data_IF_433358736793
#
_entry.id   IF_433358736793
#
_cell.length_a   1.000
_cell.length_b   1.000
_cell.length_c   1.000
_cell.angle_alpha   90.00
_cell.angle_beta   90.00
_cell.angle_gamma   90.00
#
_symmetry.space_group_name_H-M   'P 1'
#
loop_
_entity.id
_entity.type
_entity.pdbx_description
1 polymer ?
#
# COMPACT_ATOMS: atom_id res chain seq x y z
N UNK A 1 6.45 7.26 -1.25
CA UNK A 1 5.18 7.71 -1.90
C UNK A 1 5.48 8.91 -3.15
N UNK A 2 5.43 10.16 -2.88
CA UNK A 2 5.66 11.54 -3.80
C UNK A 2 6.99 10.88 -4.58
N UNK A 3 7.52 10.47 -4.35
CA UNK A 3 8.48 10.24 -5.40
C UNK A 3 8.03 8.75 -6.74
N UNK A 4 7.46 8.23 -5.78
CA UNK A 4 6.43 7.15 -7.32
C UNK A 4 5.59 7.96 -7.69
N UNK A 5 4.81 8.77 -7.21
CA UNK A 5 4.09 9.68 -8.37
C UNK A 5 4.91 10.39 -9.22
N UNK A 6 5.62 10.98 -8.44
CA UNK A 6 6.70 11.83 -9.56
C UNK A 6 7.10 11.65 -10.40
N UNK A 7 7.51 9.40 -10.30
CA UNK A 7 8.00 9.16 -11.90
C UNK A 7 6.81 9.03 -12.53
N UNK A 8 5.31 8.23 -11.96
CA UNK A 8 4.22 8.01 -12.50
C UNK A 8 3.82 9.46 -13.55
N UNK A 9 4.27 10.25 -13.31
CA UNK A 9 3.56 11.58 -14.46
C UNK A 9 4.57 10.93 -15.81
N UNK A 10 5.55 10.38 -15.60
CA UNK A 10 6.28 10.52 -17.51
C UNK A 10 5.51 8.66 -17.48
N UNK A 11 5.15 8.02 -16.87
CA UNK A 11 4.93 6.75 -17.39
C UNK A 11 3.40 6.45 -17.71
N UNK A 12 2.89 8.15 -17.55
CA UNK A 12 1.09 7.87 -17.68
C UNK A 12 1.05 8.05 -18.97
N UNK A 13 -0.35 7.56 -19.56
CA UNK A 13 -0.26 6.73 -20.83
C UNK A 13 -1.01 8.24 -21.98
N UNK A 14 -1.99 8.87 -20.71
CA UNK A 14 -2.27 9.94 -21.55
C UNK A 14 -2.53 11.22 -20.76
N UNK A 15 -3.03 12.34 -21.06
CA UNK A 15 -2.90 13.64 -20.60
C UNK A 15 -3.24 13.44 -18.95
N UNK A 16 -4.99 13.39 -18.84
CA UNK A 16 -5.71 12.58 -17.97
C UNK A 16 -4.72 12.31 -16.23
N UNK A 17 -4.32 10.97 -16.86
CA UNK A 17 -3.65 10.36 -16.02
C UNK A 17 -1.90 11.01 -15.30
N UNK A 18 -1.55 12.07 -16.15
CA UNK A 18 -0.82 12.91 -15.84
C UNK A 18 -0.85 14.23 -14.64
N UNK A 19 -2.00 14.20 -14.83
CA UNK A 19 -2.66 15.70 -14.19
C UNK A 19 -2.88 14.75 -12.92
N UNK A 20 -3.63 13.49 -12.86
CA UNK A 20 -4.03 12.96 -11.80
C UNK A 20 -2.70 12.66 -10.93
N UNK A 21 -1.76 11.91 -12.06
CA UNK A 21 -0.29 11.14 -11.21
C UNK A 21 0.14 12.53 -10.20
N UNK A 22 0.22 14.04 -11.23
CA UNK A 22 1.09 15.47 -10.22
C UNK A 22 0.39 15.83 -9.05
N UNK A 23 -1.43 15.62 -9.31
CA UNK A 23 -1.88 15.71 -7.84
C UNK A 23 -1.58 15.03 -7.00
N UNK A 24 -1.62 13.48 -6.80
CA UNK A 24 -1.15 12.49 -6.00
C UNK A 24 0.35 12.89 -5.77
N UNK A 25 1.10 13.36 -6.43
CA UNK A 25 2.66 13.38 -6.29
C UNK A 25 2.48 14.75 -5.12
N UNK A 26 1.46 15.52 -5.26
CA UNK A 26 1.47 16.56 -4.42
C UNK A 26 0.98 16.34 -2.43
N UNK A 27 -0.33 15.41 -3.05
CA UNK A 27 -0.99 14.84 -2.04
C UNK A 27 0.04 14.21 -1.29
N UNK A 28 1.16 13.26 -1.40
CA UNK A 28 1.75 12.63 -0.44
C UNK A 28 3.10 13.43 -0.57
N UNK A 29 3.65 14.77 -1.15
CA UNK A 29 4.73 15.72 -0.30
C UNK A 29 3.66 16.28 0.89
N UNK A 30 2.80 16.72 0.89
CA UNK A 30 1.49 17.49 2.30
C UNK A 30 1.55 16.17 3.34
N UNK A 31 1.62 14.91 3.30
CA UNK A 31 1.54 13.88 4.06
C UNK A 31 2.66 13.93 4.62
N UNK A 32 3.88 13.60 3.42
CA UNK A 32 5.10 13.60 4.32
C UNK A 32 5.63 14.81 4.81
N UNK A 33 5.04 16.08 4.25
CA UNK A 33 5.41 17.05 5.72
C UNK A 33 4.80 16.92 6.92
N UNK A 34 3.70 16.80 6.82
CA UNK A 34 2.85 16.42 8.16
C UNK A 34 3.43 15.69 8.98
N UNK A 35 4.09 14.49 8.15
CA UNK A 35 5.15 13.70 9.20
C UNK A 35 6.32 14.02 9.47
N UNK A 36 6.83 14.97 8.90
CA UNK A 36 8.43 15.92 9.02
C UNK A 36 8.02 16.21 10.59
N UNK A 37 6.68 17.48 10.58
CA UNK A 37 6.57 18.39 11.29
C UNK A 37 6.62 17.84 12.46
N UNK A 38 5.41 16.59 12.60
CA UNK A 38 4.93 15.59 13.87
C UNK A 38 6.67 15.14 14.50
N UNK A 39 7.32 14.62 13.75
CA UNK A 39 8.35 13.77 14.15
C UNK A 39 9.47 15.06 14.19
N UNK A 40 9.77 16.02 14.33
CA UNK A 40 10.89 17.01 15.06
C UNK A 40 9.79 17.47 15.82
N UNK A 41 8.67 17.81 16.24
CA UNK A 41 7.95 18.31 17.69
C UNK A 41 8.06 17.14 18.41
N UNK A 42 8.32 15.97 17.83
CA UNK A 42 9.00 14.47 19.50
C UNK A 42 10.06 14.80 19.39
N UNK A 43 10.94 15.50 18.77
CA UNK A 43 12.66 15.81 19.28
C UNK A 43 13.37 14.96 18.42
N UNK A 44 12.88 14.01 17.08
CA UNK A 44 13.11 13.11 16.40
C UNK A 44 14.63 14.27 15.37
N UNK A 45 14.91 13.16 14.74
CA UNK A 45 15.65 13.81 13.26
C UNK A 45 15.53 13.36 11.96
N UNK A 46 14.01 14.03 11.28
CA UNK A 46 13.82 13.37 10.40
C UNK A 46 14.52 13.23 9.05
N UNK A 47 15.49 14.19 8.95
CA UNK A 47 16.47 14.18 8.10
C UNK A 47 17.12 12.65 8.39
N UNK A 48 17.23 12.68 8.91
CA UNK A 48 18.67 11.51 9.84
C UNK A 48 17.66 10.05 9.33
N UNK A 49 16.20 10.18 9.44
CA UNK A 49 15.48 9.03 9.02
C UNK A 49 15.13 9.08 7.52
N UNK A 50 15.24 10.33 6.91
CA UNK A 50 15.27 10.02 5.78
C UNK A 50 16.18 9.52 4.68
N UNK A 51 17.29 10.06 5.46
CA UNK A 51 18.66 9.61 4.32
C UNK A 51 18.64 8.09 4.79
N UNK A 52 18.32 7.45 5.56
CA UNK A 52 18.05 6.17 6.02
C UNK A 52 17.68 5.17 5.28
N UNK A 53 16.47 5.92 4.80
CA UNK A 53 15.59 4.60 4.16
C UNK A 53 15.87 4.27 2.94
N UNK A 54 15.96 3.41 2.43
CA UNK A 54 16.11 2.28 1.08
C UNK A 54 15.06 3.14 0.22
N UNK A 55 15.61 3.10 -1.11
CA UNK A 55 15.01 3.63 -2.70
C UNK A 55 13.46 2.91 -2.47
N UNK A 56 12.34 3.67 -2.77
CA UNK A 56 11.05 3.18 -3.13
C UNK A 56 11.26 1.89 -3.88
N UNK A 57 12.07 1.90 -5.04
CA UNK A 57 11.87 0.74 -6.15
C UNK A 57 12.48 -0.30 -5.52
N UNK A 58 13.39 -0.46 -4.78
CA UNK A 58 13.97 -1.85 -4.05
C UNK A 58 13.29 -1.94 -2.60
N UNK A 59 12.29 -1.06 -2.31
CA UNK A 59 11.91 -1.50 -1.08
C UNK A 59 10.89 -2.17 -1.68
N UNK A 60 9.66 -1.96 -2.65
CA UNK A 60 8.65 -2.80 -3.58
C UNK A 60 8.72 -3.73 -4.31
N UNK A 61 9.99 -3.48 -4.88
CA UNK A 61 10.03 -4.78 -5.86
C UNK A 61 9.19 -3.86 -7.10
N UNK A 62 9.61 -2.78 -7.18
CA UNK A 62 8.91 -2.00 -8.56
C UNK A 62 10.01 -1.37 -9.37
N UNK A 63 10.21 -1.13 -10.65
CA UNK A 63 10.65 -0.21 -11.53
C UNK A 63 10.27 0.88 -11.03
N UNK A 64 9.13 1.36 -11.29
CA UNK A 64 8.25 2.49 -11.58
C UNK A 64 8.45 3.14 -13.04
N UNK A 65 8.65 2.59 -13.82
CA UNK A 65 8.92 3.56 -15.15
C UNK A 65 8.06 2.91 -16.05
N UNK A 66 6.95 2.00 -15.82
CA UNK A 66 6.05 1.86 -16.50
C UNK A 66 4.63 1.93 -15.83
N UNK A 67 3.55 2.36 -16.79
CA UNK A 67 1.94 2.88 -15.61
C UNK A 67 2.11 1.43 -15.19
N UNK A 68 1.83 0.33 -15.55
CA UNK A 68 1.28 -0.68 -14.80
C UNK A 68 1.94 -0.81 -13.38
N UNK A 69 3.09 -0.32 -13.70
CA UNK A 69 4.02 -0.85 -12.27
C UNK A 69 3.21 0.20 -11.02
N UNK A 70 2.45 1.63 -11.35
CA UNK A 70 1.76 2.40 -10.63
C UNK A 70 0.82 2.15 -10.62
N UNK A 71 -0.19 1.48 -11.46
CA UNK A 71 -1.63 1.05 -11.56
C UNK A 71 -1.85 -0.22 -10.59
N UNK A 72 -0.32 -0.93 -10.13
CA UNK A 72 -0.33 -2.11 -9.02
C UNK A 72 -0.02 -1.46 -7.82
N UNK A 73 0.54 -0.68 -7.72
CA UNK A 73 1.07 0.26 -6.92
C UNK A 73 -0.05 0.50 -6.36
N UNK A 74 -0.72 1.31 -6.85
CA UNK A 74 -2.18 2.07 -6.29
C UNK A 74 -3.00 1.04 -5.83
N UNK A 75 -3.46 0.31 -6.17
CA UNK A 75 -4.46 -1.22 -6.56
C UNK A 75 -3.76 -2.63 -4.78
N UNK A 76 -2.52 -1.99 -4.93
CA UNK A 76 -1.60 -2.64 -3.42
C UNK A 76 -1.06 -1.86 -2.55
N UNK A 77 -0.19 -1.06 -2.65
CA UNK A 77 0.55 -0.73 -1.78
C UNK A 77 -0.06 0.96 -0.73
N UNK A 78 -0.59 1.65 -1.97
CA UNK A 78 -1.33 2.89 -1.51
C UNK A 78 -2.67 2.13 -0.08
N UNK A 79 -2.99 1.20 -1.16
CA UNK A 79 -4.68 0.53 -0.21
C UNK A 79 -4.29 0.03 1.19
N UNK A 80 -3.18 -0.80 1.27
CA UNK A 80 -2.87 -1.32 2.20
C UNK A 80 -1.86 -0.13 3.14
N UNK A 81 -1.64 1.05 2.76
CA UNK A 81 -1.02 2.63 3.52
C UNK A 81 -3.00 2.84 4.20
N UNK A 82 -4.07 3.10 3.49
CA UNK A 82 -5.37 3.66 3.81
C UNK A 82 -5.63 2.55 4.86
N UNK A 83 -5.94 1.26 5.05
CA UNK A 83 -6.03 0.14 5.92
C UNK A 83 -5.05 0.78 7.17
N UNK A 84 -3.38 0.60 7.12
CA UNK A 84 -2.88 1.20 8.13
C UNK A 84 -3.61 2.60 8.84
N UNK A 85 -3.74 3.82 7.99
CA UNK A 85 -4.31 5.01 8.25
C UNK A 85 -5.26 5.06 8.90
N UNK A 86 -6.35 3.72 8.92
CA UNK A 86 -7.92 3.36 9.43
C UNK A 86 -7.70 3.30 10.72
N UNK A 87 -6.74 2.77 11.19
CA UNK A 87 -6.17 2.12 12.64
C UNK A 87 -5.30 3.49 13.16
N UNK A 88 -4.96 4.32 12.66
CA UNK A 88 -4.08 5.24 13.43
C UNK A 88 -5.28 6.76 13.65
N UNK A 89 -6.24 6.82 13.12
CA UNK A 89 -6.97 7.95 13.13
C UNK A 89 -7.72 7.40 14.72
N UNK A 90 -7.63 6.44 15.27
CA UNK A 90 -8.18 6.38 16.31
C UNK A 90 -6.83 5.58 17.31
N UNK A 91 -5.77 6.64 17.38
CA UNK A 91 -5.00 6.84 17.75
C UNK A 91 -5.06 7.35 19.55
N UNK A 92 -4.43 6.68 20.38
CA UNK A 92 -4.48 7.34 21.84
C UNK A 92 -3.33 8.71 21.61
N UNK A 93 -2.32 8.60 20.99
CA UNK A 93 -1.67 10.32 20.43
C UNK A 93 -2.47 11.17 19.59
N UNK A 94 -3.08 11.55 20.26
CA UNK A 94 -4.20 12.58 19.47
C UNK A 94 -3.43 13.57 18.02
N UNK A 95 -2.10 14.16 18.59
CA UNK A 95 -1.73 14.63 16.99
C UNK A 95 -1.39 13.86 15.97
N UNK A 96 -1.39 12.63 16.09
CA UNK A 96 -1.04 11.56 14.84
C UNK A 96 -2.63 11.21 14.46
N UNK A 97 -3.46 10.72 15.54
CA UNK A 97 -4.34 10.47 15.05
C UNK A 97 -5.33 11.89 14.35
N UNK A 98 -5.60 13.37 14.51
CA UNK A 98 -6.11 13.81 13.81
C UNK A 98 -5.58 14.66 12.57
N UNK A 99 -4.11 13.92 12.39
CA UNK A 99 -3.09 14.39 10.85
C UNK A 99 -4.11 13.32 10.30
N UNK A 100 -4.66 12.22 10.36
CA UNK A 100 -4.52 11.54 9.21
C UNK A 100 -6.18 11.12 8.80
N UNK A 101 -7.19 12.20 9.15
CA UNK A 101 -8.36 12.38 8.53
C UNK A 101 -8.37 12.93 7.01
N UNK A 102 -7.62 14.20 6.93
CA UNK A 102 -7.32 14.45 5.36
C UNK A 102 -5.91 13.78 4.49
N UNK A 103 -5.31 12.70 5.04
CA UNK A 103 -4.96 11.89 4.43
C UNK A 103 -5.87 10.51 3.99
N UNK A 104 -6.99 10.34 4.48
CA UNK A 104 -7.69 9.33 4.09
C UNK A 104 -8.44 10.01 2.89
N UNK A 105 -9.30 10.86 3.20
CA UNK A 105 -9.48 11.79 2.24
C UNK A 105 -9.21 11.73 0.55
N UNK A 106 -7.40 12.14 0.21
CA UNK A 106 -7.00 11.96 -0.33
C UNK A 106 -6.45 10.59 -0.62
N UNK A 107 -6.50 9.75 0.10
CA UNK A 107 -6.42 7.78 -0.37
C UNK A 107 -7.08 7.17 -1.03
N UNK A 108 -8.33 8.03 -0.90
CA UNK A 108 -9.66 7.43 -1.26
C UNK A 108 -9.65 7.28 -3.12
N UNK A 109 -9.28 8.48 -3.41
CA UNK A 109 -8.96 8.82 -4.54
C UNK A 109 -7.85 8.00 -5.65
N UNK A 110 -6.73 7.94 -4.91
CA UNK A 110 -5.79 7.07 -5.28
C UNK A 110 -6.10 5.61 -5.54
N UNK A 111 -6.80 4.91 -4.99
CA UNK A 111 -7.20 3.66 -4.66
C UNK A 111 -8.19 3.25 -5.77
N UNK A 112 -9.20 3.97 -6.20
CA UNK A 112 -10.40 4.36 -6.93
C UNK A 112 -9.54 4.12 -8.17
N UNK A 113 -8.62 5.24 -8.26
CA UNK A 113 -7.85 4.91 -9.29
C UNK A 113 -6.71 3.33 -9.88
N UNK A 114 -6.11 3.40 -8.88
CA UNK A 114 -5.93 1.63 -8.65
C UNK A 114 -6.70 0.50 -9.36
N UNK A 115 -7.99 0.64 -8.40
CA UNK A 115 -8.91 -0.02 -9.11
C UNK A 115 -9.31 0.10 -10.12
N UNK A 116 -10.29 1.30 -10.60
CA UNK A 116 -10.26 1.33 -12.22
C UNK A 116 -9.12 1.00 -13.22
N UNK A 117 -7.93 1.26 -12.62
CA UNK A 117 -6.48 0.36 -13.61
C UNK A 117 -6.68 -0.61 -13.46
N UNK A 118 -6.95 -1.49 -12.83
CA UNK A 118 -6.68 -3.04 -12.96
C UNK A 118 -7.80 -3.22 -13.29
N UNK A 119 -8.80 -2.87 -13.46
CA UNK A 119 -10.39 -3.55 -14.26
C UNK A 119 -9.39 -2.94 -15.82
N UNK A 120 -8.82 -2.31 -15.79
CA UNK A 120 -8.94 -1.08 -17.50
C UNK A 120 -7.91 -2.91 -17.84
N UNK A 121 -6.78 -3.00 -17.25
CA UNK A 121 -6.07 -4.07 -17.91
C UNK A 121 -6.84 -5.44 -17.80
N UNK A 122 -7.76 -6.06 -17.38
CA UNK A 122 -8.53 -7.06 -16.77
C UNK A 122 -9.16 -7.46 -18.49
N UNK A 123 -9.39 -6.03 -19.30
CA UNK A 123 -10.24 -6.25 -20.13
C UNK A 123 -9.49 -7.09 -21.53
N UNK A 124 -7.90 -7.00 -21.45
CA UNK A 124 -7.62 -7.37 -22.24
C UNK A 124 -6.83 -9.27 -21.74
N UNK A 125 -6.51 -9.90 -22.53
CA UNK A 125 -5.82 -11.06 -21.84
C UNK A 125 -4.18 -10.67 -21.73
N UNK A 126 -3.55 -10.32 -22.11
CA UNK A 126 -2.22 -9.64 -22.83
C UNK A 126 -2.01 -8.79 -21.57
N UNK A 127 -2.40 -7.65 -21.58
CA UNK A 127 -2.29 -6.87 -20.65
C UNK A 127 -3.03 -7.42 -18.99
N UNK A 128 -3.73 -8.33 -19.28
CA UNK A 128 -4.01 -8.60 -17.71
C UNK A 128 -3.09 -10.03 -17.31
N UNK A 129 -2.28 -10.26 -18.01
CA UNK A 129 -1.17 -11.53 -17.75
C UNK A 129 0.20 -10.88 -17.38
N UNK A 130 -0.02 -9.32 -17.51
CA UNK A 130 1.43 -8.68 -17.37
C UNK A 130 0.81 -8.12 -15.89
N UNK A 131 -0.37 -7.52 -16.11
CA UNK A 131 -0.47 -7.08 -14.30
C UNK A 131 -0.49 -8.35 -13.13
N UNK A 132 -1.02 -9.23 -13.73
CA UNK A 132 -0.57 -10.62 -12.69
C UNK A 132 1.08 -10.78 -12.46
N UNK A 133 1.40 -10.37 -13.84
CA UNK A 133 3.24 -10.51 -13.41
C UNK A 133 3.65 -9.63 -12.10
N UNK A 134 3.42 -8.35 -12.62
CA UNK A 134 3.74 -7.46 -11.45
C UNK A 134 2.86 -7.48 -10.28
N UNK A 135 1.50 -7.75 -10.18
CA UNK A 135 0.89 -8.24 -8.96
C UNK A 135 1.56 -9.54 -7.95
N UNK A 136 2.04 -10.51 -9.01
CA UNK A 136 3.00 -11.67 -8.19
C UNK A 136 3.49 -11.07 -7.15
N UNK A 137 4.72 -9.90 -8.06
CA UNK A 137 5.85 -9.76 -6.98
C UNK A 137 5.08 -9.08 -5.96
N UNK A 138 4.30 -7.76 -6.37
CA UNK A 138 4.39 -6.39 -5.14
C UNK A 138 3.50 -7.52 -4.42
N UNK A 139 2.74 -7.74 -4.28
CA UNK A 139 1.14 -8.38 -3.23
C UNK A 139 1.92 -8.96 -1.87
N UNK A 140 3.05 -10.16 -2.03
CA UNK A 140 3.65 -10.36 -1.18
C UNK A 140 4.90 -9.50 -0.69
N UNK A 141 5.31 -8.47 -1.47
CA UNK A 141 6.24 -7.70 -0.66
C UNK A 141 5.79 -6.44 0.09
N UNK A 142 4.01 -6.02 0.07
CA UNK A 142 2.86 -5.33 0.66
C UNK A 142 2.75 -5.98 1.80
N UNK A 143 2.43 -6.82 2.14
CA UNK A 143 2.16 -7.54 3.04
C UNK A 143 3.12 -7.65 3.53
N UNK A 144 4.31 -7.95 3.51
CA UNK A 144 5.56 -8.17 4.24
C UNK A 144 5.76 -6.86 5.32
N UNK A 145 6.07 -5.46 4.52
CA UNK A 145 6.63 -4.65 5.07
C UNK A 145 5.22 -3.34 4.85
N UNK A 146 4.50 -3.16 4.31
CA UNK A 146 3.60 -2.47 4.78
C UNK A 146 3.06 -1.98 6.31
N UNK A 147 2.22 -3.89 6.71
CA UNK A 147 1.44 -4.16 7.88
C UNK A 147 2.87 -4.48 8.61
N UNK A 148 4.23 -4.63 8.17
CA UNK A 148 5.12 -4.99 9.56
C UNK A 148 4.77 -6.91 9.89
N UNK A 149 5.28 -6.85 10.90
CA UNK A 149 5.02 -8.55 11.58
C UNK A 149 3.85 -8.48 12.43
N UNK A 150 3.48 -10.13 12.07
CA UNK A 150 2.47 -10.28 12.74
C UNK A 150 2.25 -10.27 14.04
N UNK A 151 3.42 -10.50 14.76
CA UNK A 151 3.59 -10.36 16.22
C UNK A 151 4.71 -9.37 16.55
N UNK A 152 4.79 -9.15 17.43
CA UNK A 152 6.52 -8.93 18.07
C UNK A 152 5.91 -7.24 18.82
N UNK A 153 7.69 -6.93 20.19
CA UNK A 153 7.21 -6.02 20.82
C UNK A 153 6.49 -4.67 20.09
N UNK A 154 7.02 -4.46 18.87
CA UNK A 154 6.08 -2.74 18.07
C UNK A 154 4.97 -3.06 18.45
N UNK A 155 4.07 -4.35 17.98
CA UNK A 155 2.56 -4.27 18.07
C UNK A 155 1.88 -4.52 19.24
N UNK A 156 2.69 -5.23 20.04
CA UNK A 156 1.81 -5.35 20.97
C UNK A 156 1.79 -4.02 22.00
N UNK A 157 3.27 -3.20 21.98
CA UNK A 157 2.87 -1.94 22.54
C UNK A 157 2.14 -1.10 21.85
N UNK A 158 2.03 -1.09 20.65
CA UNK A 158 0.75 0.03 19.69
C UNK A 158 -0.20 -0.30 20.49
N UNK A 159 -0.99 -1.45 20.70
CA UNK A 159 -2.21 -2.21 20.75
C UNK A 159 -2.53 -1.75 22.83
N UNK A 160 -1.31 -1.88 23.44
CA UNK A 160 -1.75 -2.01 24.62
C UNK A 160 -1.28 -0.20 25.27
N UNK A 161 -0.87 0.72 24.29
CA UNK A 161 -1.39 2.12 24.60
C UNK A 161 -1.97 2.49 23.14
N UNK A 162 -2.94 1.96 22.98
CA UNK A 162 -4.36 2.25 21.96
C UNK A 162 -3.43 3.24 21.02
N UNK A 163 -2.86 2.92 20.65
CA UNK A 163 -2.30 3.65 19.25
C UNK A 163 -2.54 3.18 17.93
N UNK A 164 -2.90 1.63 18.26
CA UNK A 164 -4.02 1.04 17.26
C UNK A 164 -5.03 -0.20 17.65
N UNK A 165 -5.92 -0.07 17.21
CA UNK A 165 -7.09 -0.54 17.71
C UNK A 165 -7.09 -2.17 17.65
N UNK A 166 -6.41 -2.73 16.56
CA UNK A 166 -6.67 -4.08 15.23
C UNK A 166 -5.25 -4.58 15.60
N UNK A 167 -5.31 -6.06 15.95
CA UNK A 167 -4.05 -7.22 15.46
C UNK A 167 -3.90 -6.53 14.18
N UNK A 168 -2.68 -6.86 13.45
CA UNK A 168 -2.07 -6.88 12.56
C UNK A 168 -2.80 -7.79 11.38
N UNK A 169 -3.06 -9.13 12.14
CA UNK A 169 -4.10 -9.91 11.33
C UNK A 169 -5.29 -9.20 10.73
N UNK A 170 -5.97 -9.05 11.63
CA UNK A 170 -7.18 -8.24 11.61
C UNK A 170 -7.39 -7.54 10.13
N UNK A 171 -6.48 -6.54 10.16
CA UNK A 171 -5.84 -5.33 9.22
C UNK A 171 -5.97 -5.90 7.82
N UNK A 172 -5.22 -7.00 7.78
CA UNK A 172 -4.65 -7.80 7.12
C UNK A 172 -5.33 -8.16 6.16
N UNK A 173 -6.53 -9.11 6.86
CA UNK A 173 -7.56 -9.98 6.38
C UNK A 173 -8.62 -9.24 6.06
N UNK A 174 -8.83 -7.58 6.29
CA UNK A 174 -10.11 -6.58 6.09
C UNK A 174 -9.23 -6.28 4.56
N UNK A 175 -7.99 -5.98 4.18
CA UNK A 175 -7.61 -5.50 3.50
C UNK A 175 -7.43 -6.55 2.35
N UNK A 176 -7.29 -7.83 2.45
CA UNK A 176 -7.13 -9.12 1.01
C UNK A 176 -8.87 -9.22 0.98
N UNK A 177 -9.74 -9.24 1.59
CA UNK A 177 -11.05 -9.17 1.29
C UNK A 177 -11.55 -8.29 0.73
N UNK A 178 -11.43 -7.08 0.92
CA UNK A 178 -12.20 -5.80 -0.23
C UNK A 178 -11.10 -6.15 -1.48
N UNK A 179 -10.02 -6.11 -1.65
CA UNK A 179 -8.98 -6.48 -3.05
C UNK A 179 -9.82 -8.04 -3.63
N UNK A 180 -10.01 -8.51 -2.88
CA UNK A 180 -10.46 -10.15 -3.58
C UNK A 180 -12.16 -9.48 -4.01
N UNK A 181 -12.68 -8.95 -3.40
CA UNK A 181 -14.16 -8.27 -3.65
C UNK A 181 -13.83 -6.96 -5.51
N UNK A 182 -12.85 -6.50 -5.17
CA UNK A 182 -12.61 -5.95 -6.90
C UNK A 182 -12.39 -6.93 -7.60
N UNK A 183 -11.35 -8.28 -7.49
CA UNK A 183 -10.58 -9.53 -8.32
C UNK A 183 -11.88 -10.06 -8.58
N UNK A 184 -12.71 -10.31 -8.15
CA UNK A 184 -13.88 -10.69 -8.43
C UNK A 184 -14.33 -10.41 -10.33
N UNK A 185 -14.60 -11.76 -10.86
CA UNK A 185 -14.93 -11.45 -12.34
C UNK A 185 -13.71 -10.98 -13.22
N UNK A 186 -12.71 -10.52 -12.82
CA UNK A 186 -11.43 -9.86 -14.17
C UNK A 186 -10.50 -10.68 -14.26
N UNK A 187 -10.51 -12.07 -13.92
CA UNK A 187 -9.44 -13.08 -14.12
C UNK A 187 -8.06 -12.89 -13.43
N UNK A 188 -8.31 -11.62 -12.66
CA UNK A 188 -6.83 -11.10 -11.53
C UNK A 188 -7.08 -12.43 -10.33
N UNK A 189 -5.87 -13.01 -9.87
CA UNK A 189 -6.13 -14.33 -8.79
C UNK A 189 -4.72 -13.72 -8.10
N UNK A 190 -4.95 -14.24 -6.69
CA UNK A 190 -3.76 -13.65 -5.98
C UNK A 190 -2.50 -14.89 -5.84
N UNK A 191 -1.31 -14.37 -5.87
CA UNK A 191 0.22 -14.67 -5.85
C UNK A 191 -0.11 -16.46 -5.43
N UNK A 192 0.89 -17.25 -6.03
CA UNK A 192 0.86 -18.45 -5.28
C UNK A 192 1.58 -18.77 -4.17
N UNK A 193 1.55 -19.19 -3.32
CA UNK A 193 1.98 -19.24 -2.01
C UNK A 193 3.68 -19.07 -1.71
N UNK A 194 4.10 -20.08 -2.77
CA UNK A 194 5.52 -19.67 -3.12
C UNK A 194 6.16 -17.83 -3.10
N UNK A 195 5.59 -17.59 -3.88
CA UNK A 195 5.61 -16.49 -3.95
C UNK A 195 5.84 -15.59 -2.40
N UNK A 196 5.41 -15.84 -1.45
CA UNK A 196 5.38 -16.00 -0.21
C UNK A 196 6.41 -16.14 0.88
N UNK A 197 6.81 -17.26 0.38
CA UNK A 197 7.47 -18.15 1.24
C UNK A 197 8.80 -17.81 0.47
N UNK A 198 9.24 -17.60 -0.43
CA UNK A 198 10.39 -16.78 -1.35
C UNK A 198 11.15 -15.48 -0.61
N UNK A 199 10.09 -14.97 -0.42
CA UNK A 199 10.50 -13.42 0.47
C UNK A 199 10.40 -14.05 2.28
N UNK A 200 9.92 -14.87 2.30
CA UNK A 200 9.77 -15.45 4.40
C UNK A 200 8.70 -14.13 4.56
N UNK A 201 7.62 -14.03 3.77
CA UNK A 201 6.76 -13.42 4.43
C UNK A 201 5.29 -14.42 5.06
N UNK A 202 5.65 -13.70 6.49
CA UNK A 202 4.61 -14.20 8.03
C UNK A 202 3.54 -14.19 7.30
N UNK A 203 2.92 -15.45 7.54
CA UNK A 203 1.05 -14.91 6.96
C UNK A 203 0.18 -16.26 8.40
N UNK A 204 -0.75 -15.19 8.61
CA UNK A 204 -1.18 -15.81 9.67
C UNK A 204 -2.17 -16.90 8.81
N UNK A 205 -3.22 -18.47 9.51
CA UNK A 205 -3.86 -19.37 8.98
C UNK A 205 -4.94 -18.85 8.23
N UNK A 206 -5.73 -17.64 8.58
CA UNK A 206 -6.81 -16.99 7.95
C UNK A 206 -5.87 -16.27 7.24
N UNK A 207 -5.21 -15.40 6.99
CA UNK A 207 -4.50 -14.89 5.86
C UNK A 207 -4.52 -15.61 4.87
N UNK A 208 -3.56 -16.95 5.59
CA UNK A 208 -3.64 -18.16 4.10
C UNK A 208 -4.93 -18.63 3.34
N UNK A 209 -5.78 -18.85 4.10
CA UNK A 209 -7.20 -19.24 3.74
C UNK A 209 -7.93 -18.37 2.79
N UNK A 210 -7.90 -17.11 3.20
CA UNK A 210 -8.03 -15.77 2.19
C UNK A 210 -7.24 -16.13 0.92
N UNK A 211 -6.39 -16.32 0.86
CA UNK A 211 -5.45 -15.80 -0.13
C UNK A 211 -5.83 -17.48 -1.03
N UNK A 212 -5.69 -18.57 -0.68
CA UNK A 212 -5.85 -19.95 -1.38
C UNK A 212 -6.95 -19.73 -1.69
N UNK A 213 -7.94 -18.60 -1.34
CA UNK A 213 -9.44 -18.92 -2.05
C UNK A 213 -9.73 -18.41 -3.77
N UNK A 214 -8.68 -17.49 -3.70
CA UNK A 214 -8.43 -16.90 -5.51
C UNK A 214 -7.09 -17.22 -5.82
N UNK A 215 -6.22 -18.64 -5.39
CA UNK A 215 -5.48 -18.96 -6.55
C UNK A 215 -5.48 -19.79 -8.02
N UNK A 216 -4.52 -19.75 -8.39
CA UNK A 216 -5.02 -20.27 -10.21
C UNK A 216 -4.66 -22.03 -9.40
#
# INVERSE_FOLDING_TARGET
TAEVFGRAISAAPNWQEKELAAEFAAEEARHSRGLYDLLTDLGEDPEAIIASRPDASSFWGLDMEKWIDIAVFNFTVDRAGSHQIMEYRQSSYLPWGDSQEEVLEDEEDHYDNGVENMKQFARDPVSLAEFQEVFDRVLPNCLKRAFGRLEGPDNSFCLEHGLKRNKTEDIVNRYLGEMRGHMEGTGLMFPLMSEFENIKCELADSTREILLSMQR
#
